data_IF_485942066729
#
_entry.id   IF_485942066729
#
_cell.length_a   1.000
_cell.length_b   1.000
_cell.length_c   1.000
_cell.angle_alpha   90.00
_cell.angle_beta   90.00
_cell.angle_gamma   90.00
#
_symmetry.space_group_name_H-M   'P 1'
#
loop_
_entity.id
_entity.type
_entity.pdbx_description
1 polymer ?
#
# COMPACT_ATOMS: atom_id res chain seq x y z
N UNK A 1 -7.65 -2.81 5.65
CA UNK A 1 -8.69 -3.11 4.25
C UNK A 1 -10.21 -3.66 4.25
N UNK A 2 -10.46 -4.36 5.41
CA UNK A 2 -11.85 -4.20 5.43
C UNK A 2 -12.81 -3.34 5.74
N UNK A 3 -12.40 -2.31 6.94
CA UNK A 3 -13.56 -1.06 6.54
C UNK A 3 -13.18 -0.43 5.60
N UNK A 4 -11.96 0.17 4.54
CA UNK A 4 -11.79 0.73 3.60
C UNK A 4 -12.79 -0.21 1.94
N UNK A 5 -12.77 -1.15 2.36
CA UNK A 5 -13.84 -2.38 1.04
C UNK A 5 -15.08 -2.09 1.61
N UNK A 6 -15.69 -1.74 2.90
CA UNK A 6 -17.08 -1.58 3.10
C UNK A 6 -17.27 -0.02 2.93
N UNK A 7 -16.76 0.45 2.57
CA UNK A 7 -16.49 2.25 2.68
C UNK A 7 -16.10 2.14 1.07
N UNK A 8 -16.15 1.49 0.13
CA UNK A 8 -16.24 1.15 -1.14
C UNK A 8 -14.56 1.89 -1.30
N UNK A 9 -14.02 1.98 -0.80
CA UNK A 9 -12.12 2.60 -1.39
C UNK A 9 -12.03 1.48 -2.38
N UNK A 10 -11.64 1.67 -3.86
CA UNK A 10 -10.51 0.92 -4.18
C UNK A 10 -10.07 0.04 -3.93
N UNK A 11 -9.54 -1.32 -3.70
CA UNK A 11 -8.63 -1.91 -3.16
C UNK A 11 -8.23 -3.06 -4.41
N UNK A 12 -6.60 -3.27 -4.24
CA UNK A 12 -6.53 -4.89 -4.71
C UNK A 12 -7.54 -6.09 -4.38
N UNK A 13 -7.83 -6.87 -5.12
CA UNK A 13 -8.85 -8.03 -4.46
C UNK A 13 -7.87 -8.97 -3.50
N UNK A 14 -8.16 -8.97 -2.03
CA UNK A 14 -7.72 -9.38 -1.52
C UNK A 14 -8.34 -10.34 -0.32
N UNK A 15 -7.64 -11.24 -0.25
CA UNK A 15 -7.87 -12.58 1.13
C UNK A 15 -6.56 -13.02 1.89
N UNK A 16 -7.31 -13.30 2.69
CA UNK A 16 -6.52 -13.74 4.06
C UNK A 16 -6.80 -15.23 4.46
N UNK A 17 -5.59 -16.18 4.20
CA UNK A 17 -5.46 -17.83 4.70
C UNK A 17 -5.40 -17.82 5.88
N UNK A 18 -6.25 -18.57 6.45
CA UNK A 18 -6.39 -19.49 7.61
C UNK A 18 -6.23 -21.19 7.83
N UNK A 19 -7.07 -22.25 6.39
CA UNK A 19 -6.40 -22.81 6.11
C UNK A 19 -5.76 -23.33 5.25
N UNK A 20 -5.04 -24.24 4.92
CA UNK A 20 -4.72 -25.36 3.96
C UNK A 20 -5.91 -25.59 2.88
N UNK A 21 -6.94 -25.87 3.41
CA UNK A 21 -8.15 -26.05 2.22
C UNK A 21 -8.61 -24.82 1.80
N UNK A 22 -8.59 -24.00 1.88
CA UNK A 22 -9.14 -22.23 1.50
C UNK A 22 -8.14 -22.21 0.24
N UNK A 23 -6.97 -22.63 0.01
CA UNK A 23 -5.93 -22.03 -0.48
C UNK A 23 -6.15 -21.83 -2.02
N UNK A 24 -6.70 -23.01 -2.92
CA UNK A 24 -7.36 -22.85 -4.22
C UNK A 24 -8.19 -22.12 -4.51
N UNK A 25 -9.21 -21.72 -3.56
CA UNK A 25 -10.44 -20.71 -3.82
C UNK A 25 -9.74 -19.21 -3.35
N UNK A 26 -9.00 -19.51 -2.87
CA UNK A 26 -8.32 -18.06 -2.43
C UNK A 26 -7.45 -17.61 -3.57
N UNK A 27 -6.54 -18.19 -3.94
CA UNK A 27 -6.02 -18.18 -5.55
C UNK A 27 -6.84 -17.91 -6.81
N UNK A 28 -8.29 -18.24 -6.65
CA UNK A 28 -9.11 -18.32 -7.55
C UNK A 28 -9.59 -17.16 -7.35
N UNK A 29 -9.77 -16.53 -6.29
CA UNK A 29 -10.67 -15.56 -6.14
C UNK A 29 -10.23 -13.99 -6.29
N UNK A 30 -8.32 -13.94 -5.95
CA UNK A 30 -7.72 -13.03 -6.19
C UNK A 30 -7.15 -12.89 -7.86
N UNK A 31 -7.80 -13.83 -8.86
CA UNK A 31 -7.78 -14.25 -9.97
C UNK A 31 -6.31 -14.70 -10.55
N UNK A 32 -5.83 -15.25 -10.02
CA UNK A 32 -4.96 -16.42 -10.10
C UNK A 32 -3.81 -15.55 -10.41
N UNK A 33 -2.50 -16.78 -10.69
CA UNK A 33 -0.91 -16.03 -10.73
C UNK A 33 -0.89 -15.12 -12.16
N UNK A 34 0.03 -13.97 -11.58
CA UNK A 34 0.46 -13.61 -10.82
C UNK A 34 -0.32 -12.83 -9.48
N UNK A 35 0.24 -13.47 -8.59
CA UNK A 35 -0.32 -13.09 -6.95
C UNK A 35 1.03 -12.78 -6.56
N UNK A 36 0.23 -11.77 -5.06
CA UNK A 36 1.10 -11.24 -3.93
C UNK A 36 0.89 -11.95 -2.56
N UNK A 37 1.53 -12.54 -2.05
CA UNK A 37 1.99 -13.33 -0.58
C UNK A 37 2.12 -12.48 0.38
N UNK A 38 1.96 -11.88 1.25
CA UNK A 38 2.33 -11.12 2.60
C UNK A 38 2.06 -11.58 3.80
N UNK A 39 2.84 -11.77 4.45
CA UNK A 39 3.21 -11.82 6.17
C UNK A 39 2.44 -10.35 6.57
N UNK A 40 1.30 -10.69 7.47
CA UNK A 40 0.95 -9.56 8.07
C UNK A 40 1.59 -8.29 8.84
N UNK A 41 2.38 -9.81 9.62
CA UNK A 41 4.03 -8.85 11.01
C UNK A 41 5.01 -8.32 10.41
N UNK A 42 5.34 -8.46 8.96
CA UNK A 42 6.13 -7.99 8.13
C UNK A 42 6.40 -6.74 7.71
N UNK A 43 7.73 -6.15 8.08
CA UNK A 43 7.95 -4.38 7.58
C UNK A 43 8.57 -4.19 6.53
N UNK A 44 8.72 -2.78 6.11
CA UNK A 44 9.71 -2.82 4.67
C UNK A 44 10.12 -4.15 3.38
N UNK A 45 8.95 -4.40 3.34
CA UNK A 45 8.62 -5.89 2.23
C UNK A 45 9.34 -6.63 2.51
N UNK A 46 9.61 -7.29 3.58
CA UNK A 46 9.79 -8.01 4.31
C UNK A 46 8.85 -9.55 4.56
N UNK A 47 8.95 -10.36 3.81
CA UNK A 47 7.87 -11.41 4.14
C UNK A 47 6.99 -10.79 2.87
N UNK A 48 7.20 -10.17 1.97
CA UNK A 48 6.47 -9.82 0.50
C UNK A 48 6.97 -10.85 -0.80
N UNK A 49 5.80 -11.99 -1.27
CA UNK A 49 6.66 -12.85 -2.18
C UNK A 49 5.47 -12.39 -3.52
N UNK A 50 5.76 -12.60 -4.53
CA UNK A 50 5.06 -12.46 -5.91
C UNK A 50 5.33 -13.81 -6.16
N UNK A 51 3.72 -14.66 -6.52
CA UNK A 51 4.53 -15.82 -6.59
C UNK A 51 3.67 -15.60 -8.29
N UNK A 52 4.34 -16.17 -9.16
CA UNK A 52 4.20 -16.21 -11.13
C UNK A 52 3.46 -17.13 -11.35
N UNK A 53 3.50 -18.54 -10.68
CA UNK A 53 2.73 -19.77 -10.97
C UNK A 53 1.83 -19.99 -9.87
N UNK A 54 0.81 -20.90 -10.16
CA UNK A 54 -0.27 -21.76 -8.92
C UNK A 54 0.35 -22.61 -8.41
N UNK A 55 1.30 -23.13 -8.52
CA UNK A 55 2.72 -24.36 -7.99
C UNK A 55 3.27 -23.42 -6.99
N UNK A 56 4.26 -22.34 -7.31
CA UNK A 56 4.44 -21.55 -6.25
C UNK A 56 3.91 -20.97 -5.31
N UNK A 57 2.93 -20.30 -5.43
CA UNK A 57 1.66 -19.75 -4.77
C UNK A 57 1.64 -20.56 -3.60
N UNK A 58 0.61 -21.50 -3.58
CA UNK A 58 0.47 -22.86 -3.07
C UNK A 58 1.61 -22.96 -1.80
N UNK A 59 3.10 -23.80 -3.07
CA UNK A 59 3.89 -24.11 -2.13
C UNK A 59 4.71 -22.69 -0.72
N UNK A 60 4.49 -21.62 -1.02
CA UNK A 60 4.91 -20.27 -0.17
C UNK A 60 3.46 -20.49 0.87
N UNK A 61 2.52 -20.45 0.70
CA UNK A 61 1.14 -20.29 1.57
C UNK A 61 1.65 -21.31 2.43
N UNK A 62 1.24 -22.87 2.01
CA UNK A 62 1.52 -23.86 2.97
C UNK A 62 2.49 -23.42 4.14
N UNK A 63 4.13 -23.35 2.99
CA UNK A 63 5.03 -23.48 4.24
C UNK A 63 5.07 -22.12 5.05
N UNK A 64 4.04 -21.01 4.81
CA UNK A 64 4.30 -20.04 5.82
C UNK A 64 2.71 -20.15 6.81
N UNK A 65 1.72 -20.91 6.47
CA UNK A 65 0.77 -21.55 7.15
C UNK A 65 1.36 -22.14 8.12
N UNK A 66 1.92 -23.45 7.68
CA UNK A 66 3.02 -24.06 8.49
C UNK A 66 3.83 -23.32 9.81
N UNK A 67 4.61 -22.28 9.56
CA UNK A 67 5.02 -21.33 10.40
C UNK A 67 3.99 -20.74 10.97
N UNK A 68 2.85 -20.67 11.12
CA UNK A 68 1.47 -20.08 12.04
C UNK A 68 2.23 -18.88 11.63
N UNK A 69 2.08 -18.14 10.84
CA UNK A 69 2.53 -16.61 9.88
C UNK A 69 0.56 -16.53 9.64
N UNK A 70 0.24 -15.09 9.71
CA UNK A 70 -0.92 -14.25 9.41
C UNK A 70 -0.66 -13.78 7.98
N UNK A 71 -1.41 -14.75 6.97
CA UNK A 71 -0.87 -14.51 5.85
C UNK A 71 -2.37 -13.98 4.81
N UNK A 72 -1.98 -12.52 3.87
CA UNK A 72 -2.65 -11.61 3.11
C UNK A 72 -2.38 -12.34 1.80
N UNK A 73 -3.42 -12.64 0.61
CA UNK A 73 -3.48 -13.07 -0.61
C UNK A 73 -3.37 -12.00 -1.24
N UNK A 74 -3.11 -11.11 -2.39
CA UNK A 74 -3.61 -10.22 -2.95
C UNK A 74 -3.55 -10.42 -4.65
N UNK A 75 -3.90 -9.65 -5.56
CA UNK A 75 -3.91 -9.54 -7.03
C UNK A 75 -2.71 -8.79 -7.01
N UNK A 76 -1.87 -8.92 -7.96
CA UNK A 76 -0.98 -8.19 -8.25
C UNK A 76 -1.00 -7.76 -9.87
N UNK A 77 -1.10 -5.68 -9.88
CA UNK A 77 -2.11 -4.88 -10.24
C UNK A 77 -0.41 -4.91 -11.42
N UNK A 78 -0.38 -5.69 -12.82
CA UNK A 78 0.79 -5.05 -13.53
C UNK A 78 0.71 -3.94 -14.80
N UNK A 79 -0.13 -3.32 -14.53
CA UNK A 79 -0.70 -2.15 -14.82
C UNK A 79 0.19 -1.22 -14.06
N UNK A 80 0.34 -0.74 -13.07
CA UNK A 80 1.36 -0.82 -12.32
C UNK A 80 2.92 -0.34 -12.02
N UNK A 81 3.34 -1.42 -12.93
CA UNK A 81 4.50 -1.60 -13.20
C UNK A 81 5.84 -1.52 -12.35
N UNK A 82 5.33 -2.21 -11.42
CA UNK A 82 6.11 -2.01 -9.85
C UNK A 82 6.55 -0.93 -9.14
N UNK A 83 5.62 0.14 -9.58
CA UNK A 83 5.02 1.48 -9.18
C UNK A 83 4.60 1.51 -8.07
N UNK A 84 4.36 2.38 -6.96
CA UNK A 84 3.34 2.72 -6.41
C UNK A 84 3.27 4.19 -5.92
N UNK A 85 2.66 4.62 -5.84
CA UNK A 85 2.11 6.20 -5.36
C UNK A 85 2.26 6.37 -3.86
N UNK A 86 2.95 7.11 -2.83
CA UNK A 86 2.94 7.90 -1.82
C UNK A 86 2.06 9.21 -1.92
N UNK A 87 0.80 9.22 -1.07
CA UNK A 87 0.07 10.52 -0.95
C UNK A 87 0.43 10.62 0.88
N UNK A 88 1.17 11.69 1.13
CA UNK A 88 1.29 12.30 2.37
C UNK A 88 0.05 12.92 2.50
N UNK A 89 -1.13 12.26 3.30
CA UNK A 89 -2.51 13.32 3.71
C UNK A 89 -2.06 14.18 5.44
N UNK A 90 -2.50 15.06 5.29
CA UNK A 90 -2.36 15.91 6.32
C UNK A 90 -3.65 16.69 6.64
N UNK A 91 -4.79 16.78 8.08
CA UNK A 91 -6.15 17.73 8.19
C UNK A 91 -6.84 17.07 6.64
N UNK A 92 -6.89 15.89 5.85
CA UNK A 92 -7.98 15.49 4.75
C UNK A 92 -7.50 16.34 3.62
N UNK A 93 -6.07 17.16 3.26
CA UNK A 93 -5.64 17.39 2.29
C UNK A 93 -4.29 16.44 1.96
N UNK A 94 -3.99 16.13 0.76
CA UNK A 94 -2.52 15.79 0.53
C UNK A 94 -1.54 16.64 0.11
N UNK A 95 -0.65 16.80 0.99
CA UNK A 95 0.42 17.69 0.65
C UNK A 95 1.48 17.74 0.37
N UNK A 96 1.48 16.85 0.30
CA UNK A 96 2.81 15.65 -0.74
C UNK A 96 2.58 14.80 -1.75
N UNK A 97 3.43 13.97 -2.45
CA UNK A 97 3.22 12.89 -3.17
C UNK A 97 4.32 12.41 -3.58
N UNK A 98 5.16 11.24 -3.76
CA UNK A 98 5.98 11.03 -4.36
C UNK A 98 5.84 9.59 -5.31
N UNK A 99 6.34 9.03 -6.26
CA UNK A 99 6.03 7.66 -6.82
C UNK A 99 7.34 7.00 -6.83
N UNK A 100 7.16 5.97 -6.34
CA UNK A 100 8.22 5.12 -5.90
C UNK A 100 8.43 3.96 -7.35
N UNK A 101 9.87 3.57 -7.88
CA UNK A 101 10.02 2.90 -8.44
C UNK A 101 11.24 1.71 -8.18
N UNK A 102 10.31 0.32 -8.02
CA UNK A 102 10.98 -1.11 -8.10
C UNK A 102 12.46 -1.14 -8.96
N UNK A 103 13.39 -1.15 -8.09
CA UNK A 103 14.71 -1.60 -9.36
C UNK A 103 13.84 -2.84 -10.15
N UNK A 104 15.06 -2.91 -11.43
CA UNK A 104 15.02 -3.74 -12.19
C UNK A 104 15.03 -5.45 -11.82
N UNK A 105 14.07 -5.96 -12.53
CA UNK A 105 14.11 -6.86 -11.64
C UNK A 105 13.64 -7.40 -10.06
N UNK A 106 13.03 -6.32 -9.20
CA UNK A 106 12.21 -6.38 -8.33
C UNK A 106 10.50 -5.66 -8.34
N UNK A 107 9.99 -6.31 -7.87
CA UNK A 107 8.06 -5.92 -7.49
C UNK A 107 8.13 -5.12 -6.79
N UNK A 108 8.87 -4.93 -5.71
CA UNK A 108 8.66 -4.29 -4.46
C UNK A 108 9.40 -3.10 -4.65
N UNK A 109 8.32 -1.65 -4.99
CA UNK A 109 8.85 -0.13 -4.78
C UNK A 109 9.87 0.23 -3.76
N UNK A 110 9.65 -0.29 -2.47
CA UNK A 110 10.18 0.27 -1.36
C UNK A 110 11.98 0.68 -1.88
N UNK A 111 12.12 1.73 -0.95
CA UNK A 111 13.61 2.44 -1.54
C UNK A 111 14.67 1.85 -0.68
N UNK A 112 14.07 1.15 0.81
CA UNK A 112 15.69 0.29 0.97
C UNK A 112 15.89 -1.00 0.27
N UNK A 113 15.12 -1.37 -0.51
CA UNK A 113 15.17 -2.37 -1.71
C UNK A 113 16.13 -1.98 -3.16
N UNK A 114 16.38 -0.46 -3.20
CA UNK A 114 16.91 -0.06 -3.72
C UNK A 114 15.84 0.76 -5.06
N UNK A 115 14.73 0.90 -5.13
CA UNK A 115 13.64 1.31 -5.27
C UNK A 115 14.33 3.22 -5.70
N UNK A 116 13.93 3.75 -6.51
CA UNK A 116 13.98 4.91 -6.75
C UNK A 116 12.98 6.29 -6.53
N UNK A 117 12.91 7.74 -6.35
CA UNK A 117 11.90 7.90 -6.43
C UNK A 117 11.86 9.15 -6.66
N UNK A 118 10.46 9.78 -7.05
CA UNK A 118 10.13 10.52 -7.82
C UNK A 118 9.29 11.51 -7.32
N UNK A 119 9.30 13.07 -7.71
CA UNK A 119 7.74 13.84 -7.41
C UNK A 119 6.53 13.21 -8.83
N UNK A 120 5.65 13.22 -7.50
CA UNK A 120 4.32 12.31 -8.17
C UNK A 120 3.48 13.90 -8.80
N UNK A 121 2.85 13.68 -10.00
CA UNK A 121 1.56 14.51 -10.49
C UNK A 121 0.79 13.29 -10.07
N UNK A 122 -0.70 13.36 -9.42
CA UNK A 122 -1.38 13.22 -9.18
C UNK A 122 -2.86 14.02 -9.79
N UNK A 123 -3.62 12.93 -10.54
CA UNK A 123 -4.74 13.24 -10.88
C UNK A 123 -5.84 13.65 -9.39
N UNK A 124 -7.07 13.93 -10.12
CA UNK A 124 -8.02 14.45 -9.16
C UNK A 124 -8.44 13.26 -8.05
N UNK A 125 -8.60 11.96 -8.93
CA UNK A 125 -9.07 10.80 -8.34
C UNK A 125 -8.27 9.87 -7.40
N UNK A 126 -6.72 9.92 -7.75
CA UNK A 126 -6.08 10.08 -6.80
C UNK A 126 -5.79 10.42 -5.50
N UNK A 127 -5.70 11.86 -5.57
CA UNK A 127 -5.88 12.59 -4.49
C UNK A 127 -7.13 12.39 -3.96
N UNK A 128 -8.62 12.43 -4.27
CA UNK A 128 -9.58 12.22 -3.16
C UNK A 128 -9.60 10.71 -2.80
N UNK A 129 -8.99 10.10 -3.57
CA UNK A 129 -9.19 8.06 -2.79
C UNK A 129 -8.38 8.46 -1.75
N UNK A 130 -6.94 9.26 -1.77
CA UNK A 130 -6.17 8.79 -0.80
C UNK A 130 -6.41 9.71 0.63
N UNK A 131 -7.12 10.98 -0.31
CA UNK A 131 -8.12 11.60 1.47
C UNK A 131 -9.13 10.90 1.83
N UNK A 132 -10.08 10.16 1.35
CA UNK A 132 -11.30 9.22 1.67
C UNK A 132 -10.42 7.82 2.44
N UNK A 133 -9.41 7.64 2.00
CA UNK A 133 -9.08 6.39 2.93
C UNK A 133 -8.45 7.20 3.88
N UNK A 134 -7.34 7.95 4.29
CA UNK A 134 -7.29 8.51 5.33
C UNK A 134 -8.08 8.74 6.63
N UNK A 135 -9.77 9.91 5.59
CA UNK A 135 -10.66 10.08 6.80
C UNK A 135 -11.36 8.76 7.20
N UNK A 136 -11.69 7.57 5.95
CA UNK A 136 -12.34 6.01 6.56
C UNK A 136 -11.78 5.30 7.52
N UNK A 137 -10.47 5.69 8.00
CA UNK A 137 -9.71 5.16 8.59
C UNK A 137 -9.71 5.72 10.13
N UNK A 138 -10.06 7.05 10.27
CA UNK A 138 -9.95 7.94 11.42
C UNK A 138 -8.73 8.59 11.43
N UNK A 139 -7.46 8.90 10.20
CA UNK A 139 -6.38 9.58 10.90
C UNK A 139 -6.05 10.93 10.19
N UNK A 140 -5.65 11.56 10.69
CA UNK A 140 -5.67 13.32 10.33
C UNK A 140 -4.32 13.35 9.87
N UNK A 141 -3.32 12.69 9.79
CA UNK A 141 -1.97 12.05 9.12
C UNK A 141 -1.67 10.90 8.83
N UNK A 142 -1.66 10.63 7.60
CA UNK A 142 -1.32 9.59 7.46
C UNK A 142 -0.62 9.18 5.66
N UNK A 143 0.29 8.47 5.47
CA UNK A 143 0.74 7.85 4.10
C UNK A 143 -0.02 6.87 3.41
N UNK A 144 -0.62 7.21 2.63
CA UNK A 144 -1.42 6.44 1.65
C UNK A 144 -0.65 5.88 0.69
N UNK A 145 -0.98 4.67 0.45
CA UNK A 145 -0.16 3.79 -1.06
C UNK A 145 -1.08 3.86 -2.01
N UNK A 146 -0.92 3.67 -2.86
CA UNK A 146 -2.23 3.66 -3.94
C UNK A 146 -1.28 3.45 -5.34
N UNK A 147 -1.53 2.12 -5.95
CA UNK A 147 -1.01 1.28 -7.12
C UNK A 147 -2.28 1.91 -8.12
N UNK A 148 -1.90 2.45 -9.20
CA UNK A 148 -2.27 2.46 -10.92
C UNK A 148 -3.10 1.76 -11.14
N UNK A 149 -4.09 1.45 -11.43
CA UNK A 149 -4.92 0.39 -12.22
C UNK A 149 -5.84 0.92 -13.43
N UNK A 150 -6.33 -0.24 -14.31
CA UNK A 150 -6.88 0.04 -15.48
C UNK A 150 -8.42 0.46 -14.60
N UNK A 151 -8.82 -0.24 -13.25
CA UNK A 151 -9.91 0.16 -12.64
C UNK A 151 -9.85 1.96 -12.20
N UNK A 152 -8.88 2.77 -11.74
CA UNK A 152 -8.99 3.27 -11.16
C UNK A 152 -7.89 3.22 -10.06
N UNK A 153 -7.53 4.43 -8.79
CA UNK A 153 -6.21 4.07 -7.82
C UNK A 153 -7.05 3.08 -7.04
N UNK A 154 -6.55 2.23 -6.64
CA UNK A 154 -6.11 1.25 -5.56
C UNK A 154 -5.35 1.86 -4.26
N UNK A 155 -6.06 1.13 -3.35
CA UNK A 155 -5.30 1.44 -2.25
C UNK A 155 -4.58 0.67 -1.74
N UNK A 156 -3.10 0.52 -1.71
CA UNK A 156 -2.61 -1.09 -0.87
C UNK A 156 -2.21 -0.99 0.25
N UNK A 157 -1.77 0.01 1.02
CA UNK A 157 -1.74 0.44 2.13
C UNK A 157 -2.23 1.90 3.04
N UNK A 158 -2.55 1.64 4.25
CA UNK A 158 -2.73 3.11 4.70
C UNK A 158 -2.21 3.14 5.76
N UNK A 159 -1.04 4.18 6.24
CA UNK A 159 0.41 4.09 7.27
C UNK A 159 -0.03 5.49 7.90
N UNK A 160 -0.50 5.40 9.42
CA UNK A 160 -0.03 5.37 11.12
C UNK A 160 0.76 6.68 10.92
N UNK A 161 2.28 6.24 10.51
CA UNK A 161 3.66 6.91 10.64
C UNK A 161 4.12 6.25 9.81
N UNK A 162 3.98 7.45 8.75
CA UNK A 162 4.76 7.25 7.44
C UNK A 162 6.15 7.92 7.53
N UNK A 163 6.70 7.68 7.28
CA UNK A 163 8.65 8.40 6.97
C UNK A 163 8.37 9.35 6.42
N UNK A 164 9.60 10.44 6.86
CA UNK A 164 9.35 11.57 6.22
C UNK A 164 10.13 11.57 5.12
N UNK A 165 11.63 11.26 5.08
CA UNK A 165 12.86 11.12 4.47
C UNK A 165 12.72 11.05 3.01
N UNK A 166 12.04 9.74 2.45
CA UNK A 166 11.42 9.79 0.62
C UNK A 166 10.68 10.65 0.27
N UNK A 167 9.72 11.28 1.29
CA UNK A 167 8.32 12.40 0.34
C UNK A 167 9.33 13.75 0.89
N UNK A 168 10.15 13.76 1.24
CA UNK A 168 10.78 15.12 2.15
C UNK A 168 11.86 15.78 0.53
N UNK A 169 12.45 14.14 0.45
CA UNK A 169 13.32 14.34 -0.96
C UNK A 169 12.59 14.59 -1.65
N UNK A 170 11.84 13.69 -2.39
CA UNK A 170 11.22 13.75 -3.40
C UNK A 170 10.47 15.04 -3.93
N UNK A 171 10.51 15.77 -3.06
CA UNK A 171 9.05 17.06 -3.07
C UNK A 171 10.13 18.36 -2.53
N UNK A 172 10.99 18.67 -2.05
CA UNK A 172 11.80 19.01 -1.46
C UNK A 172 10.66 20.47 -0.87
N UNK A 173 9.51 19.58 -0.11
CA UNK A 173 9.03 20.30 0.85
C UNK A 173 8.83 19.68 2.17
N UNK A 174 9.26 20.70 3.30
CA UNK A 174 9.14 20.56 5.16
C UNK A 174 8.22 19.90 5.16
N UNK A 175 8.14 18.37 4.88
CA UNK A 175 6.62 17.80 5.56
C UNK A 175 6.53 17.73 6.84
N UNK A 176 7.58 17.98 8.06
CA UNK A 176 7.69 17.57 9.60
C UNK A 176 7.33 19.15 9.98
N UNK A 177 7.24 20.42 9.27
CA UNK A 177 6.92 21.70 9.72
C UNK A 177 5.53 21.74 9.14
N UNK A 178 5.10 21.69 8.24
CA UNK A 178 3.86 21.47 7.80
C UNK A 178 3.12 20.52 9.11
N UNK A 179 3.33 18.98 9.41
CA UNK A 179 2.89 18.38 10.37
C UNK A 179 2.91 19.32 11.71
N UNK A 180 4.14 20.08 12.16
CA UNK A 180 3.75 20.48 13.70
C UNK A 180 2.68 21.55 13.46
N UNK A 181 2.76 22.40 12.65
CA UNK A 181 1.69 23.66 12.44
C UNK A 181 0.29 23.19 12.10
N UNK A 182 0.17 21.81 11.69
CA UNK A 182 -1.66 21.20 11.65
C UNK A 182 -1.89 21.50 13.11
N UNK A 183 -0.85 20.79 14.05
CA UNK A 183 -0.96 20.13 15.49
C UNK A 183 -1.46 21.18 16.48
N UNK A 184 0.03 21.78 15.98
CA UNK A 184 -0.44 23.31 16.64
C UNK A 184 -1.59 24.32 16.39
N UNK A 185 -2.38 24.19 15.21
CA UNK A 185 -3.09 24.93 14.83
C UNK A 185 -4.52 24.34 15.35
N UNK A 186 -4.67 22.86 15.23
CA UNK A 186 -5.34 22.28 16.09
C UNK A 186 -5.70 22.34 17.86
N UNK A 187 -4.53 22.03 18.58
CA UNK A 187 -4.30 22.63 20.05
C UNK A 187 -5.07 23.71 20.13
N UNK A 188 -4.70 24.97 19.63
CA UNK A 188 -5.25 26.53 19.57
C UNK A 188 -6.70 26.62 19.52
N UNK A 189 -7.20 25.48 19.13
CA UNK A 189 -9.16 25.64 19.05
C UNK A 189 -9.85 24.79 20.50
N UNK A 190 -8.63 24.28 21.36
CA UNK A 190 -9.24 23.58 22.73
C UNK A 190 -9.01 24.99 23.64
#
# INVERSE_FOLDING_TARGET
LQILSRKGVGLPITGFAYSPDDIQDLINMVGGPPLVIKILEGTQGIGVVLAETRQAAISVIEAFLDLQAHIMIQEYIKEAKAADIRCFVVNGKVIAAMERQAKLGEFRSNIHRGGTIRLAKLTTEERSTAVRAAKVIGLDIAGVDLLRSNRGPLVMEVNSSPGLEGIEKATQKNVAEIIIKSIEKRALKY
#
